data_IF_514164025385
#
_entry.id   IF_514164025385
#
_cell.length_a   1.000
_cell.length_b   1.000
_cell.length_c   1.000
_cell.angle_alpha   90.00
_cell.angle_beta   90.00
_cell.angle_gamma   90.00
#
_symmetry.space_group_name_H-M   'P 1'
#
loop_
_entity.id
_entity.type
_entity.pdbx_description
1 polymer ?
#
# COMPACT_ATOMS: atom_id res chain seq x y z
N UNK A 1 -0.10 -19.54 -47.01
CA UNK A 1 0.77 -19.01 -46.98
C UNK A 1 0.61 -18.40 -45.55
N UNK A 2 0.83 -19.13 -44.36
CA UNK A 2 0.50 -18.13 -43.10
C UNK A 2 2.34 -18.04 -42.23
N UNK A 3 2.24 -16.90 -41.57
CA UNK A 3 3.83 -16.50 -41.18
C UNK A 3 3.29 -14.85 -41.57
N UNK A 4 3.27 -13.63 -41.09
CA UNK A 4 3.61 -12.91 -40.58
C UNK A 4 3.07 -12.22 -40.10
N UNK A 5 2.13 -12.33 -38.62
CA UNK A 5 1.24 -11.36 -37.92
C UNK A 5 1.72 -11.40 -36.37
N UNK A 6 2.84 -12.92 -36.35
CA UNK A 6 2.92 -13.01 -34.93
C UNK A 6 4.13 -11.91 -34.37
N UNK A 7 4.36 -11.22 -34.88
CA UNK A 7 6.21 -10.51 -34.39
C UNK A 7 5.86 -9.25 -34.26
N UNK A 8 4.62 -8.60 -34.45
CA UNK A 8 4.72 -7.32 -33.40
C UNK A 8 3.95 -7.04 -32.06
N UNK A 9 3.32 -8.49 -31.90
CA UNK A 9 2.91 -8.26 -30.04
C UNK A 9 4.25 -8.48 -29.09
N UNK A 10 5.24 -8.52 -29.67
CA UNK A 10 6.62 -9.09 -28.50
C UNK A 10 7.66 -7.25 -28.26
N UNK A 11 6.87 -6.51 -28.63
CA UNK A 11 7.49 -5.48 -28.09
C UNK A 11 6.48 -4.46 -27.36
N UNK A 12 5.50 -4.53 -27.28
CA UNK A 12 4.92 -3.87 -26.13
C UNK A 12 2.65 -4.15 -25.58
N UNK A 13 3.54 -5.49 -25.15
CA UNK A 13 2.68 -6.04 -23.98
C UNK A 13 3.24 -7.32 -22.92
N UNK A 14 4.22 -7.51 -23.02
CA UNK A 14 4.54 -8.50 -21.94
C UNK A 14 5.59 -7.91 -20.90
N UNK A 15 5.47 -6.69 -20.62
CA UNK A 15 5.62 -6.64 -19.06
C UNK A 15 4.90 -7.71 -18.20
N UNK A 16 5.49 -8.90 -18.13
CA UNK A 16 4.92 -9.70 -17.58
C UNK A 16 4.14 -9.44 -16.04
N UNK A 17 3.02 -9.40 -16.22
CA UNK A 17 2.42 -9.17 -14.87
C UNK A 17 3.14 -10.03 -13.84
N UNK A 18 3.77 -9.41 -12.98
CA UNK A 18 4.55 -10.05 -11.63
C UNK A 18 3.37 -10.24 -11.08
N UNK A 19 2.68 -12.12 -10.50
CA UNK A 19 1.96 -12.16 -9.38
C UNK A 19 3.23 -12.39 -8.33
N UNK A 20 2.31 -11.83 -7.23
CA UNK A 20 3.04 -11.51 -5.80
C UNK A 20 4.09 -10.23 -5.45
N UNK A 21 3.10 -9.59 -5.50
CA UNK A 21 3.53 -7.79 -4.93
C UNK A 21 2.87 -6.78 -4.08
N UNK A 22 2.27 -7.73 -2.83
CA UNK A 22 1.49 -6.90 -1.65
C UNK A 22 1.92 -6.19 -0.99
N UNK A 23 2.00 -4.48 -1.23
CA UNK A 23 2.82 -3.65 0.15
C UNK A 23 1.53 -3.22 0.46
N UNK A 24 1.54 -2.80 1.62
CA UNK A 24 1.11 -1.80 2.77
C UNK A 24 1.74 -0.71 3.18
N UNK A 25 1.66 0.24 2.81
CA UNK A 25 2.44 1.39 3.48
C UNK A 25 1.63 2.31 4.35
N UNK A 26 2.25 1.92 5.92
CA UNK A 26 1.38 3.34 6.64
C UNK A 26 1.96 4.31 6.89
N UNK A 27 1.92 5.47 7.47
CA UNK A 27 2.00 6.61 7.96
C UNK A 27 1.68 7.12 8.91
N UNK A 28 2.32 7.67 9.83
CA UNK A 28 2.65 7.75 11.22
C UNK A 28 2.37 9.33 11.64
N UNK A 29 0.98 10.20 11.82
CA UNK A 29 1.20 11.06 11.85
C UNK A 29 2.15 12.54 10.77
N UNK A 30 1.46 12.28 9.45
CA UNK A 30 1.81 12.74 8.39
C UNK A 30 3.74 12.50 8.21
N UNK A 31 3.92 11.54 8.97
CA UNK A 31 5.86 11.31 8.72
C UNK A 31 6.08 10.61 7.67
N UNK A 32 6.33 11.05 6.65
CA UNK A 32 6.53 10.12 4.97
C UNK A 32 8.31 10.31 5.02
N UNK A 33 8.84 10.42 5.84
CA UNK A 33 10.29 10.31 6.42
C UNK A 33 10.52 9.04 6.75
N UNK A 34 9.94 8.38 7.42
CA UNK A 34 10.13 7.32 7.76
C UNK A 34 8.43 6.05 8.03
N UNK A 35 7.96 5.62 7.13
CA UNK A 35 6.98 5.12 6.85
C UNK A 35 7.30 3.25 7.10
N UNK A 36 6.16 2.87 7.38
CA UNK A 36 5.90 1.52 7.66
C UNK A 36 5.55 0.82 6.73
N UNK A 37 6.29 0.16 5.91
CA UNK A 37 6.22 -0.40 5.12
C UNK A 37 6.29 -2.05 5.38
N UNK A 38 4.95 -2.90 4.95
CA UNK A 38 4.73 -4.48 4.68
C UNK A 38 4.17 -4.29 3.61
N UNK A 39 4.64 -6.05 3.14
CA UNK A 39 4.60 -6.66 2.24
C UNK A 39 4.24 -8.21 2.26
N UNK A 40 2.95 -8.81 1.60
CA UNK A 40 2.83 -10.10 1.70
C UNK A 40 2.87 -11.09 -0.08
N UNK A 41 4.28 -11.68 0.60
CA UNK A 41 4.48 -12.78 -0.84
C UNK A 41 3.80 -14.07 -0.31
N UNK A 42 3.57 -15.09 -1.25
CA UNK A 42 3.29 -16.31 -0.68
C UNK A 42 4.69 -17.11 -0.28
N UNK A 43 5.62 -16.23 0.06
CA UNK A 43 6.71 -17.11 1.27
C UNK A 43 7.09 -15.91 1.94
N UNK A 44 5.96 -16.50 2.72
CA UNK A 44 6.06 -15.23 4.51
C UNK A 44 7.16 -14.78 5.26
N UNK A 45 8.92 -15.70 4.91
CA UNK A 45 9.43 -15.46 5.39
C UNK A 45 10.87 -14.46 4.71
N UNK A 46 10.51 -14.24 3.44
CA UNK A 46 11.52 -12.96 3.06
C UNK A 46 11.09 -11.62 2.78
N UNK A 47 9.74 -11.27 2.60
CA UNK A 47 9.39 -10.06 3.11
C UNK A 47 9.23 -9.45 4.23
N UNK A 48 8.77 -10.40 5.28
CA UNK A 48 9.35 -10.31 6.64
C UNK A 48 11.24 -9.75 6.93
N UNK A 49 11.77 -10.25 6.51
CA UNK A 49 13.27 -9.84 6.34
C UNK A 49 13.78 -8.19 6.02
N UNK A 50 12.90 -8.29 4.91
CA UNK A 50 13.74 -7.18 4.35
C UNK A 50 12.32 -5.72 4.84
N UNK A 51 11.72 -6.01 5.42
CA UNK A 51 10.85 -4.97 5.75
C UNK A 51 11.01 -5.20 7.76
N UNK A 52 11.97 -5.68 8.04
CA UNK A 52 12.33 -5.73 9.31
C UNK A 52 11.20 -6.29 10.84
N UNK A 53 10.06 -7.08 9.61
CA UNK A 53 8.88 -7.69 10.64
C UNK A 53 9.56 -9.02 10.87
N UNK A 54 8.70 -9.21 11.87
CA UNK A 54 8.95 -10.71 12.16
C UNK A 54 7.95 -12.13 11.11
N UNK A 55 9.25 -13.20 11.00
CA UNK A 55 9.33 -14.15 10.19
C UNK A 55 8.07 -14.76 10.10
N UNK A 56 7.26 -14.82 11.38
CA UNK A 56 5.91 -15.83 11.54
C UNK A 56 4.97 -15.01 11.89
N UNK A 57 5.25 -13.68 12.47
CA UNK A 57 3.86 -12.82 12.94
C UNK A 57 2.82 -12.89 12.23
N UNK A 58 1.75 -12.66 11.93
CA UNK A 58 0.48 -12.58 11.59
C UNK A 58 0.33 -10.97 11.26
N UNK A 59 0.81 -11.11 9.62
CA UNK A 59 0.84 -9.81 9.04
C UNK A 59 0.19 -8.41 9.97
N UNK A 60 -1.52 -8.70 9.89
CA UNK A 60 -2.02 -7.45 10.80
C UNK A 60 -1.98 -7.10 12.35
N UNK A 61 -1.37 -8.11 12.81
CA UNK A 61 -1.02 -7.95 14.12
C UNK A 61 0.20 -7.31 14.28
N UNK A 62 1.71 -7.12 13.40
CA UNK A 62 2.34 -6.43 13.54
C UNK A 62 2.35 -5.41 13.40
N UNK A 63 1.60 -5.23 11.88
CA UNK A 63 1.16 -3.40 11.18
C UNK A 63 0.41 -2.92 12.47
N UNK A 64 -0.46 -3.57 13.11
CA UNK A 64 -1.17 -2.63 13.96
C UNK A 64 -0.14 -2.67 15.31
N UNK A 65 0.88 -3.35 15.73
CA UNK A 65 1.30 -3.09 16.76
C UNK A 65 2.68 -1.88 16.55
N UNK A 66 2.98 -1.73 15.37
CA UNK A 66 3.83 -0.77 14.67
C UNK A 66 2.91 0.68 15.00
N UNK A 67 1.79 0.82 14.51
CA UNK A 67 0.94 1.86 14.18
C UNK A 67 0.06 2.40 15.22
N UNK A 68 -0.65 1.51 15.54
CA UNK A 68 -1.37 1.67 17.15
C UNK A 68 -1.81 2.51 18.04
N UNK A 69 -0.31 3.19 18.20
CA UNK A 69 -0.16 4.41 19.48
C UNK A 69 -0.26 5.60 18.80
N UNK A 70 0.02 5.93 17.42
CA UNK A 70 -0.34 6.90 16.32
C UNK A 70 -1.24 7.53 16.84
N UNK A 71 -1.73 9.13 16.77
CA UNK A 71 -2.77 9.95 16.80
C UNK A 71 -3.55 10.03 15.75
N UNK A 72 -2.75 9.67 14.18
CA UNK A 72 -3.48 9.89 12.41
C UNK A 72 -2.55 8.84 12.50
N UNK A 73 -2.79 7.97 11.50
CA UNK A 73 -2.79 6.64 10.14
C UNK A 73 -2.93 6.97 9.40
N UNK A 74 -2.38 7.25 7.95
CA UNK A 74 -2.85 7.29 6.35
C UNK A 74 -2.12 5.67 6.28
N UNK A 75 -3.14 5.01 5.71
CA UNK A 75 -2.63 3.54 4.46
C UNK A 75 -3.07 3.65 3.33
N UNK A 76 -1.30 3.38 2.52
CA UNK A 76 -1.07 4.10 1.30
C UNK A 76 -0.95 2.63 0.57
N UNK A 77 -1.95 2.03 -0.74
CA UNK A 77 -2.27 0.72 -1.49
C UNK A 77 -2.42 0.65 -2.39
N UNK A 78 -2.05 -0.38 -3.21
CA UNK A 78 -2.89 -0.50 -4.97
C UNK A 78 -3.38 -1.44 -4.75
N UNK A 79 -4.27 -1.36 -5.59
CA UNK A 79 -5.40 -2.23 -6.11
C UNK A 79 -5.33 -3.75 -5.90
N UNK A 80 -3.90 -4.27 -5.49
CA UNK A 80 -4.05 -5.68 -5.30
C UNK A 80 -3.49 -5.97 -3.91
N UNK A 81 -4.28 -5.51 -3.35
CA UNK A 81 -3.16 -5.21 -1.69
C UNK A 81 -4.89 -5.00 -0.61
N UNK A 82 -5.54 -5.52 -1.25
CA UNK A 82 -7.24 -4.68 -0.71
C UNK A 82 -7.26 -6.04 0.61
N UNK A 83 -7.08 -7.27 0.21
CA UNK A 83 -7.07 -8.25 1.58
C UNK A 83 -6.68 -8.23 2.87
N UNK A 84 -5.34 -7.72 2.14
CA UNK A 84 -3.95 -7.13 3.46
C UNK A 84 -4.48 -6.43 4.09
N UNK A 85 -5.13 -5.52 3.31
CA UNK A 85 -5.55 -3.90 4.36
C UNK A 85 -6.89 -4.52 5.23
N UNK A 86 -7.58 -4.96 4.03
CA UNK A 86 -9.16 -5.29 4.94
C UNK A 86 -8.46 -6.21 6.24
N UNK A 87 -8.20 -7.45 6.17
CA UNK A 87 -7.54 -7.84 8.05
C UNK A 87 -6.82 -7.07 9.06
N UNK A 88 -6.18 -6.12 8.09
CA UNK A 88 -5.00 -5.12 9.16
C UNK A 88 -6.60 -4.40 9.68
N UNK A 89 -7.80 -3.55 9.09
CA UNK A 89 -8.59 -2.51 9.37
C UNK A 89 -9.49 -3.31 10.24
N UNK A 90 -9.91 -4.58 9.82
CA UNK A 90 -10.52 -5.76 11.09
C UNK A 90 -9.98 -5.29 12.11
N UNK A 91 -8.32 -5.29 12.40
CA UNK A 91 -7.87 -5.64 13.64
C UNK A 91 -8.05 -4.14 14.40
N UNK A 92 -7.74 -2.90 13.28
CA UNK A 92 -7.95 -1.83 14.15
C UNK A 92 -9.26 -1.65 14.79
N UNK A 93 -10.32 -2.06 13.84
CA UNK A 93 -11.92 -1.84 14.06
C UNK A 93 -12.06 -2.64 15.65
N UNK A 94 -11.89 -3.61 15.79
CA UNK A 94 -12.04 -4.67 16.96
C UNK A 94 -11.02 -3.95 18.24
N UNK A 95 -10.28 -3.40 17.77
CA UNK A 95 -9.23 -2.75 18.96
C UNK A 95 -10.16 -1.35 19.29
N UNK A 96 -10.79 -0.70 18.45
CA UNK A 96 -11.43 0.65 18.61
C UNK A 96 -10.32 1.18 18.82
N UNK A 97 -9.29 1.64 17.79
CA UNK A 97 -8.51 2.31 17.42
C UNK A 97 -9.41 3.96 17.54
N UNK A 98 -8.82 5.24 18.03
CA UNK A 98 -9.17 6.18 18.36
C UNK A 98 -8.64 7.72 17.93
N UNK A 99 -7.32 7.01 17.25
CA UNK A 99 -6.83 8.27 16.14
C UNK A 99 -7.85 8.49 15.09
N UNK A 100 -7.34 9.69 13.78
CA UNK A 100 -7.56 9.76 12.75
C UNK A 100 -7.28 8.52 11.59
N UNK A 101 -7.82 8.01 10.91
CA UNK A 101 -7.24 7.21 10.21
C UNK A 101 -7.91 7.59 8.86
N UNK A 102 -6.50 7.67 7.95
CA UNK A 102 -6.78 8.01 6.36
C UNK A 102 -6.97 6.52 5.16
N UNK A 103 -7.12 6.04 4.63
CA UNK A 103 -7.23 5.21 3.71
C UNK A 103 -6.83 6.02 2.30
N UNK A 104 -5.97 5.67 1.50
CA UNK A 104 -5.21 6.22 0.14
C UNK A 104 -4.99 5.08 -0.70
N UNK A 105 -5.83 4.52 -1.80
CA UNK A 105 -6.16 3.31 -2.77
C UNK A 105 -6.03 4.02 -4.13
N UNK A 106 -4.77 3.66 -4.72
CA UNK A 106 -4.45 3.42 -5.81
C UNK A 106 -5.15 2.53 -6.83
N UNK A 107 -6.05 3.00 -7.37
CA UNK A 107 -6.71 2.14 -7.93
C UNK A 107 -7.85 2.89 -9.35
N UNK A 108 -8.16 2.07 -10.36
CA UNK A 108 -9.27 2.62 -11.33
C UNK A 108 -10.59 2.61 -11.08
N UNK A 109 -10.52 2.12 -9.62
CA UNK A 109 -12.36 1.68 -9.10
C UNK A 109 -11.90 1.41 -7.71
N UNK A 110 -13.21 1.67 -7.06
CA UNK A 110 -12.83 2.09 -5.26
C UNK A 110 -13.16 0.70 -4.98
N UNK A 111 -12.79 0.38 -3.71
CA UNK A 111 -13.84 -1.24 -3.13
C UNK A 111 -14.28 -1.31 -2.11
N UNK A 112 -15.28 -1.62 -2.45
CA UNK A 112 -16.48 -0.94 -1.72
C UNK A 112 -16.42 -2.04 -0.62
N UNK A 113 -16.17 -3.48 -0.15
CA UNK A 113 -15.62 -3.27 1.72
C UNK A 113 -14.65 -2.83 2.48
N UNK A 114 -13.98 -2.04 1.63
CA UNK A 114 -12.75 -0.95 2.05
C UNK A 114 -14.02 0.10 2.77
N UNK A 115 -14.73 1.18 1.79
CA UNK A 115 -15.67 1.79 1.87
C UNK A 115 -16.66 1.09 3.10
N UNK A 116 -17.33 0.14 3.34
CA UNK A 116 -17.94 -0.14 4.06
C UNK A 116 -17.57 -0.39 5.35
N UNK A 117 -16.23 -0.49 5.63
CA UNK A 117 -15.52 -0.74 6.72
C UNK A 117 -14.79 1.21 7.35
N UNK A 118 -14.41 2.05 6.28
CA UNK A 118 -14.28 3.00 6.79
C UNK A 118 -15.30 4.08 7.55
N UNK A 119 -16.58 4.15 6.59
CA UNK A 119 -17.86 4.68 6.53
C UNK A 119 -18.12 3.89 8.33
N UNK A 120 -18.52 2.72 8.63
CA UNK A 120 -18.70 1.98 9.67
C UNK A 120 -17.90 3.05 10.64
N UNK A 121 -16.83 3.32 10.75
CA UNK A 121 -15.69 3.69 11.85
C UNK A 121 -15.39 5.19 11.69
N UNK A 122 -15.83 5.73 10.66
CA UNK A 122 -15.69 7.57 10.71
C UNK A 122 -14.38 7.86 10.15
N UNK A 123 -13.77 6.69 8.97
CA UNK A 123 -12.41 6.88 8.80
C UNK A 123 -12.63 7.45 7.06
N UNK A 124 -11.55 8.54 6.87
CA UNK A 124 -11.42 8.64 5.29
C UNK A 124 -10.64 7.81 4.58
N UNK A 125 -11.54 7.61 3.46
CA UNK A 125 -11.15 6.80 1.78
C UNK A 125 -10.95 7.58 0.94
N UNK A 126 -10.13 7.44 0.26
CA UNK A 126 -9.85 8.51 -0.78
C UNK A 126 -9.32 7.11 -1.73
N UNK A 127 -10.03 7.20 -3.47
CA UNK A 127 -9.12 6.51 -4.40
C UNK A 127 -8.86 7.58 -5.16
N UNK A 128 -7.82 7.29 -5.92
CA UNK A 128 -6.95 7.58 -6.76
C UNK A 128 -6.75 6.78 -8.14
N UNK A 129 -7.17 7.43 -9.62
CA UNK A 129 -6.61 6.42 -10.30
C UNK A 129 -5.36 5.92 -10.50
N UNK A 130 -4.58 7.22 -10.12
CA UNK A 130 -2.64 7.18 -10.10
C UNK A 130 -2.35 7.90 -9.09
N UNK A 131 -1.10 7.34 -8.88
CA UNK A 131 -0.19 8.18 -7.86
C UNK A 131 0.09 9.52 -7.85
N UNK A 132 0.06 9.70 -8.99
CA UNK A 132 0.44 11.24 -9.11
C UNK A 132 -0.61 11.87 -9.27
N UNK A 133 -2.06 11.48 -9.14
CA UNK A 133 -3.09 12.85 -9.01
C UNK A 133 -3.40 12.14 -7.19
N UNK A 134 -2.41 11.83 -6.48
CA UNK A 134 -2.80 12.35 -5.03
C UNK A 134 -2.32 13.84 -4.92
N UNK A 135 -2.82 14.89 -4.31
CA UNK A 135 -2.89 16.13 -3.98
C UNK A 135 -2.06 16.21 -2.78
N UNK A 136 -1.42 17.28 -2.74
CA UNK A 136 -0.93 17.88 -1.82
C UNK A 136 0.65 17.38 -1.67
N UNK A 137 1.48 17.94 -0.89
CA UNK A 137 2.90 18.21 -0.23
C UNK A 137 3.28 17.45 1.00
N UNK A 138 4.62 16.67 0.91
CA UNK A 138 4.94 16.10 2.19
C UNK A 138 6.66 16.57 1.94
N UNK A 139 7.25 16.52 3.36
CA UNK A 139 8.69 17.22 3.47
C UNK A 139 9.18 16.26 4.02
N UNK A 140 10.37 16.22 3.23
CA UNK A 140 11.29 15.12 3.29
C UNK A 140 13.07 15.61 3.07
N UNK A 141 13.40 15.45 4.40
CA UNK A 141 14.57 15.91 4.31
C UNK A 141 14.70 17.45 4.52
N UNK A 142 13.99 18.02 4.84
CA UNK A 142 13.96 19.63 5.31
C UNK A 142 12.77 20.11 3.73
N UNK A 143 13.01 19.41 3.05
CA UNK A 143 12.35 19.73 1.26
C UNK A 143 11.44 19.51 0.86
N UNK A 144 10.28 20.55 0.61
CA UNK A 144 9.04 20.12 0.04
C UNK A 144 8.79 19.19 -1.34
N UNK A 145 8.57 18.05 -1.33
CA UNK A 145 7.49 17.32 -2.43
C UNK A 145 6.63 17.45 -3.06
N UNK A 146 6.07 16.58 -4.20
CA UNK A 146 4.81 15.99 -4.21
C UNK A 146 4.67 15.14 -3.27
N UNK A 147 3.33 15.41 -2.70
CA UNK A 147 2.95 13.27 -2.59
C UNK A 147 2.94 12.52 -3.42
N UNK A 148 1.80 12.64 -4.42
CA UNK A 148 1.49 11.69 -5.23
C UNK A 148 3.17 11.18 -5.60
N UNK A 149 4.19 11.99 -6.38
CA UNK A 149 5.46 11.77 -6.90
C UNK A 149 6.11 10.49 -5.98
N UNK A 150 6.38 11.29 -4.26
CA UNK A 150 7.02 10.45 -3.67
C UNK A 150 6.30 9.20 -3.56
N UNK A 151 4.81 8.90 -3.12
CA UNK A 151 4.40 7.89 -3.14
C UNK A 151 4.48 6.59 -4.01
N UNK A 152 4.61 7.28 -5.30
CA UNK A 152 4.92 6.69 -6.46
C UNK A 152 6.33 5.80 -6.61
N UNK A 153 7.08 6.45 -6.13
CA UNK A 153 8.90 6.38 -5.60
C UNK A 153 8.62 5.35 -4.78
N UNK A 154 8.08 5.31 -3.79
CA UNK A 154 7.63 4.00 -2.25
C UNK A 154 7.44 3.09 -3.23
N UNK A 155 6.42 3.07 -3.81
CA UNK A 155 5.53 1.87 -4.49
C UNK A 155 7.14 1.43 -5.42
N UNK A 156 7.87 2.23 -5.90
CA UNK A 156 8.12 1.52 -6.94
C UNK A 156 9.82 0.74 -6.25
N UNK A 157 10.33 1.71 -5.21
CA UNK A 157 10.97 0.81 -4.32
C UNK A 157 11.02 -0.14 -3.45
N UNK A 158 9.68 0.08 -2.81
CA UNK A 158 9.17 -1.57 -2.01
C UNK A 158 8.88 -2.63 -2.99
N UNK A 159 8.68 -2.46 -4.47
CA UNK A 159 8.32 -3.21 -5.57
C UNK A 159 9.85 -4.08 -6.24
N UNK A 160 11.07 -3.30 -6.02
CA UNK A 160 12.59 -3.32 -6.16
C UNK A 160 12.87 -4.47 -5.23
N UNK A 161 12.48 -4.25 -3.80
CA UNK A 161 12.81 -5.19 -3.28
C UNK A 161 12.66 -6.51 -2.93
N UNK A 162 11.61 -6.36 -3.61
CA UNK A 162 10.73 -8.20 -3.62
C UNK A 162 10.98 -8.89 -4.62
N UNK A 163 11.79 -8.19 -5.41
CA UNK A 163 12.24 -9.33 -6.99
C UNK A 163 13.62 -9.85 -6.36
#
# INVERSE_FOLDING_TARGET
MKKLILALFIIFGTLSFSAFDKVVIGVINDNYESPVISGTLNRGGLANLIFGMKKDGDFAKQMYQNLSGADKIEFIIEKKDESALLSLLKVFEKRKYKGQMEITEVASSENKNIRQISEKNSWTYNVYPFAREISGTVKISGNDMSKGEFIEGLFQDAKSKLK
#
